data_IF_939198584855
#
_entry.id   IF_939198584855
#
_cell.length_a   1.000
_cell.length_b   1.000
_cell.length_c   1.000
_cell.angle_alpha   90.00
_cell.angle_beta   90.00
_cell.angle_gamma   90.00
#
_symmetry.space_group_name_H-M   'P 1'
#
loop_
_entity.id
_entity.type
_entity.pdbx_description
1 polymer ?
#
# COMPACT_ATOMS: atom_id res chain seq x y z
N UNK A 1 5.07 -37.36 -56.98
CA UNK A 1 3.82 -37.52 -57.42
C UNK A 1 3.33 -37.38 -55.84
N UNK A 2 2.48 -36.66 -55.22
CA UNK A 2 2.17 -36.38 -54.10
C UNK A 2 2.37 -36.73 -52.61
N UNK A 3 3.01 -36.09 -52.07
CA UNK A 3 2.35 -35.07 -50.66
C UNK A 3 1.08 -36.42 -50.44
N UNK A 4 1.75 -36.15 -48.57
CA UNK A 4 0.88 -36.19 -47.19
C UNK A 4 2.07 -35.57 -46.32
N UNK A 5 1.35 -34.17 -46.23
CA UNK A 5 1.52 -33.99 -44.91
C UNK A 5 0.36 -34.06 -43.63
N UNK A 6 0.77 -34.52 -42.76
CA UNK A 6 -0.09 -33.98 -41.70
C UNK A 6 0.78 -33.51 -40.12
N UNK A 7 0.53 -32.45 -39.84
CA UNK A 7 0.63 -31.33 -38.60
C UNK A 7 1.04 -31.81 -37.39
N UNK A 8 2.25 -31.01 -37.08
CA UNK A 8 2.17 -30.02 -36.26
C UNK A 8 1.70 -29.90 -35.28
N UNK A 9 3.01 -28.91 -34.45
CA UNK A 9 2.48 -28.13 -33.02
C UNK A 9 2.10 -28.55 -31.64
N UNK A 10 3.52 -28.89 -31.40
CA UNK A 10 3.42 -28.52 -29.80
C UNK A 10 4.07 -26.72 -29.20
N UNK A 11 2.67 -26.86 -29.38
CA UNK A 11 2.68 -25.19 -28.69
C UNK A 11 3.37 -25.52 -26.93
N UNK A 12 4.17 -25.42 -27.11
CA UNK A 12 5.15 -25.18 -25.43
C UNK A 12 4.45 -23.52 -25.15
N UNK A 13 3.64 -23.37 -24.36
CA UNK A 13 3.02 -22.33 -23.72
C UNK A 13 4.17 -21.38 -23.49
N UNK A 14 5.08 -20.42 -24.14
CA UNK A 14 5.64 -19.22 -23.96
C UNK A 14 5.32 -18.74 -22.64
N UNK A 15 5.25 -19.57 -21.17
CA UNK A 15 5.32 -18.48 -20.53
C UNK A 15 6.46 -17.48 -20.66
N UNK A 16 6.12 -16.34 -21.16
CA UNK A 16 6.82 -15.12 -21.43
C UNK A 16 6.34 -14.69 -19.81
N UNK A 17 7.89 -14.67 -19.41
CA UNK A 17 8.30 -13.65 -18.36
C UNK A 17 8.03 -12.27 -18.37
N UNK A 18 6.52 -11.79 -18.36
CA UNK A 18 6.85 -10.31 -18.25
C UNK A 18 7.26 -9.98 -17.09
N UNK A 19 8.60 -9.55 -17.08
CA UNK A 19 8.27 -8.23 -15.86
C UNK A 19 7.79 -7.52 -15.64
N UNK A 20 6.71 -7.79 -14.80
CA UNK A 20 5.78 -6.58 -14.74
C UNK A 20 6.24 -5.22 -14.57
N UNK A 21 6.27 -4.61 -15.21
CA UNK A 21 6.79 -3.17 -15.33
C UNK A 21 6.26 -2.42 -14.41
N UNK A 22 6.55 -2.27 -13.39
CA UNK A 22 6.02 -1.36 -12.24
C UNK A 22 5.49 0.13 -12.93
N UNK A 23 3.83 0.03 -12.52
CA UNK A 23 3.23 1.61 -12.91
C UNK A 23 4.15 3.03 -12.15
N UNK A 24 5.00 3.33 -12.74
CA UNK A 24 5.56 4.57 -12.02
C UNK A 24 4.78 5.63 -11.49
N UNK A 25 3.36 5.53 -11.33
CA UNK A 25 2.08 6.42 -10.97
C UNK A 25 1.51 5.97 -9.14
N UNK A 26 1.71 4.59 -9.45
CA UNK A 26 1.46 3.53 -8.48
C UNK A 26 2.66 4.15 -7.29
N UNK A 27 3.64 3.61 -7.78
CA UNK A 27 5.39 3.62 -7.60
C UNK A 27 5.25 5.50 -6.78
N UNK A 28 4.55 6.08 -7.34
CA UNK A 28 4.91 7.63 -6.74
C UNK A 28 3.44 7.79 -5.99
N UNK A 29 2.63 7.24 -6.16
CA UNK A 29 1.36 7.56 -5.13
C UNK A 29 1.78 6.87 -4.03
N UNK A 30 2.58 5.57 -3.96
CA UNK A 30 3.09 5.08 -2.70
C UNK A 30 4.12 5.92 -1.98
N UNK A 31 5.17 6.24 -2.55
CA UNK A 31 5.78 6.82 -2.11
C UNK A 31 5.37 8.51 -1.59
N UNK A 32 4.74 9.11 -1.59
CA UNK A 32 3.44 10.35 -1.24
C UNK A 32 3.45 10.03 -0.05
N UNK A 33 2.25 8.62 -0.30
CA UNK A 33 1.59 8.43 1.21
C UNK A 33 2.60 8.05 2.48
N UNK A 34 3.63 7.31 1.94
CA UNK A 34 5.09 7.00 2.92
C UNK A 34 5.17 8.40 3.73
N UNK A 35 5.55 9.79 2.57
CA UNK A 35 6.02 10.94 2.58
C UNK A 35 5.10 11.58 3.63
N UNK A 36 3.85 11.63 3.09
CA UNK A 36 2.84 12.09 3.90
C UNK A 36 2.79 12.01 5.30
N UNK A 37 2.88 10.24 5.84
CA UNK A 37 2.67 10.00 7.57
C UNK A 37 4.11 10.21 7.92
N UNK A 38 5.08 10.39 6.94
CA UNK A 38 6.27 10.98 7.71
C UNK A 38 6.49 12.35 8.20
N UNK A 39 5.56 12.93 7.46
CA UNK A 39 5.55 14.27 7.81
C UNK A 39 4.42 14.81 8.60
N UNK A 40 3.84 14.07 9.13
CA UNK A 40 2.98 14.40 9.57
C UNK A 40 1.72 15.27 9.03
N UNK A 41 1.10 15.36 7.80
CA UNK A 41 0.52 15.98 6.89
C UNK A 41 -0.63 15.38 6.90
N UNK A 42 -1.73 15.27 7.44
CA UNK A 42 -2.65 14.87 7.05
C UNK A 42 -3.68 15.03 5.92
N UNK A 43 -3.04 16.56 5.42
CA UNK A 43 -3.84 16.71 4.42
C UNK A 43 -3.23 16.60 3.29
N UNK A 44 -1.97 16.78 2.96
CA UNK A 44 -1.53 15.36 1.97
C UNK A 44 -1.77 13.83 1.44
N UNK A 45 -2.14 13.20 3.08
CA UNK A 45 -2.38 11.81 3.02
C UNK A 45 -3.93 11.85 2.17
N UNK A 46 -4.86 12.88 2.31
CA UNK A 46 -6.34 12.34 2.49
C UNK A 46 -5.90 13.40 0.75
N UNK A 47 -4.65 14.17 0.26
CA UNK A 47 -5.18 14.19 -0.98
C UNK A 47 -5.42 13.42 -2.18
N UNK A 48 -4.70 11.85 -1.51
CA UNK A 48 -4.41 11.00 -2.37
C UNK A 48 -5.68 10.01 -2.05
N UNK A 49 -6.18 9.94 -1.47
CA UNK A 49 -7.84 9.56 -1.24
C UNK A 49 -9.01 10.56 -2.27
N UNK A 50 -9.69 9.09 -2.69
CA UNK A 50 -10.89 9.74 -3.33
C UNK A 50 -12.22 9.88 -2.45
N UNK A 51 -13.22 10.72 -2.33
CA UNK A 51 -13.98 11.14 -1.22
C UNK A 51 -14.36 10.38 -0.78
N UNK A 52 -14.82 9.26 -1.09
CA UNK A 52 -15.18 8.37 -0.81
C UNK A 52 -14.42 6.71 -0.19
N UNK A 53 -13.19 7.26 -0.08
CA UNK A 53 -12.29 6.44 -0.08
C UNK A 53 -12.35 5.69 0.85
N UNK A 54 -11.84 3.61 1.51
CA UNK A 54 -11.57 3.35 2.17
C UNK A 54 -10.25 3.30 2.83
N UNK A 55 -10.38 3.17 4.33
CA UNK A 55 -8.71 3.14 5.07
C UNK A 55 -9.32 1.75 5.98
N UNK A 56 -8.43 1.07 6.11
CA UNK A 56 -9.08 -0.16 6.83
C UNK A 56 -7.76 -0.84 7.23
N UNK A 57 -7.43 -0.89 8.75
CA UNK A 57 -6.59 -1.24 9.18
C UNK A 57 -6.78 -2.44 10.75
N UNK A 58 -6.04 -2.93 11.18
CA UNK A 58 -6.74 -4.22 12.21
C UNK A 58 -7.05 -3.25 13.80
N UNK A 59 -8.80 -3.40 13.70
CA UNK A 59 -9.34 -3.08 14.59
C UNK A 59 -10.25 -1.52 13.89
N UNK A 60 -9.86 -0.92 13.04
CA UNK A 60 -10.38 0.10 12.93
C UNK A 60 -10.75 0.27 11.51
N UNK A 61 -11.88 0.83 10.48
CA UNK A 61 -12.56 0.69 9.41
C UNK A 61 -13.04 2.03 9.08
N UNK A 62 -12.55 2.85 8.22
CA UNK A 62 -12.18 4.74 8.17
C UNK A 62 -12.96 4.46 6.99
N UNK A 63 -14.07 5.62 6.21
CA UNK A 63 -14.56 6.20 5.29
C UNK A 63 -14.64 7.38 5.31
N UNK A 64 -13.90 7.73 3.89
CA UNK A 64 -13.92 9.03 3.55
C UNK A 64 -12.92 9.94 3.80
N UNK A 65 -12.63 11.50 3.28
CA UNK A 65 -11.73 12.11 3.69
C UNK A 65 -11.69 12.62 5.15
N UNK A 66 -12.76 12.96 5.43
CA UNK A 66 -12.91 13.67 7.03
C UNK A 66 -12.19 12.32 7.91
N UNK A 67 -12.80 11.37 7.99
CA UNK A 67 -12.52 10.51 8.74
C UNK A 67 -11.28 10.08 9.13
N UNK A 68 -10.48 9.97 7.66
CA UNK A 68 -9.44 9.48 7.46
C UNK A 68 -8.07 10.65 8.55
N UNK A 69 -8.57 11.77 7.91
CA UNK A 69 -8.13 12.98 8.73
C UNK A 69 -8.02 12.71 10.09
N UNK A 70 -9.20 12.54 10.26
CA UNK A 70 -9.31 12.93 11.90
C UNK A 70 -8.64 11.68 12.41
N UNK A 71 -8.51 10.42 12.08
CA UNK A 71 -7.67 9.50 12.13
C UNK A 71 -6.20 9.68 12.16
N UNK A 72 -5.80 10.50 11.10
CA UNK A 72 -4.04 10.56 11.24
C UNK A 72 -3.83 11.76 12.31
N UNK A 73 -4.89 13.09 12.26
CA UNK A 73 -4.25 13.86 13.16
C UNK A 73 -4.58 13.40 14.44
N UNK A 74 -5.22 12.50 15.13
CA UNK A 74 -5.14 11.49 16.79
C UNK A 74 -3.97 10.69 16.38
N UNK A 75 -3.63 9.73 15.55
CA UNK A 75 -1.98 9.34 15.92
C UNK A 75 -1.42 10.17 15.90
N UNK A 76 -1.14 11.89 14.82
CA UNK A 76 -0.26 12.40 14.97
C UNK A 76 0.00 13.30 16.95
N UNK A 77 -0.98 13.50 17.42
CA UNK A 77 -0.93 13.65 18.47
C UNK A 77 -0.11 12.57 19.65
N UNK A 78 -0.47 11.55 19.24
CA UNK A 78 -0.20 10.44 20.34
C UNK A 78 1.65 10.00 19.63
N UNK A 79 1.93 9.89 18.58
CA UNK A 79 2.97 9.73 18.04
C UNK A 79 3.93 9.98 17.28
N UNK A 80 5.17 10.56 17.60
CA UNK A 80 6.43 11.18 16.37
C UNK A 80 7.45 10.23 15.94
N UNK A 81 8.42 10.50 15.34
CA UNK A 81 9.20 10.21 14.73
C UNK A 81 9.14 9.52 13.53
N UNK A 82 8.18 8.85 13.32
CA UNK A 82 6.89 7.93 11.93
C UNK A 82 8.18 7.94 11.38
N UNK A 83 8.41 6.21 10.80
CA UNK A 83 9.59 6.15 9.22
C UNK A 83 8.72 5.20 8.63
N UNK A 84 9.19 5.37 7.43
CA UNK A 84 8.27 4.25 6.42
C UNK A 84 9.19 4.03 5.68
N UNK A 85 9.49 2.77 5.69
CA UNK A 85 10.11 1.93 4.80
C UNK A 85 9.80 1.02 3.72
N UNK A 86 9.57 1.56 2.65
CA UNK A 86 8.95 0.81 1.67
C UNK A 86 9.89 -0.24 1.04
N UNK A 87 9.53 -1.80 1.32
CA UNK A 87 10.59 -2.81 0.92
C UNK A 87 10.23 -3.43 -0.55
N UNK A 88 8.54 -3.70 -0.47
CA UNK A 88 8.46 -3.58 -2.20
C UNK A 88 6.98 -3.12 -2.32
N UNK A 89 7.00 -3.02 -3.91
CA UNK A 89 6.01 -2.80 -4.70
C UNK A 89 5.49 -3.40 -5.30
N UNK A 90 3.93 -3.61 -5.96
CA UNK A 90 3.61 -4.48 -6.98
C UNK A 90 2.45 -4.13 -7.63
N UNK A 91 2.46 -4.27 -8.62
CA UNK A 91 0.91 -3.52 -9.28
C UNK A 91 0.19 -4.42 -10.78
N UNK A 92 -0.95 -4.86 -10.80
CA UNK A 92 -1.74 -5.27 -11.59
C UNK A 92 -2.92 -4.18 -12.07
N UNK A 93 -2.21 -3.50 -13.01
CA UNK A 93 -3.23 -2.83 -13.76
C UNK A 93 -3.77 -1.40 -12.66
N UNK A 94 -4.62 -1.32 -12.25
CA UNK A 94 -5.70 -0.34 -10.53
C UNK A 94 -5.22 -0.66 -9.74
N UNK A 95 -4.86 -2.22 -9.18
CA UNK A 95 -5.24 -3.08 -7.78
C UNK A 95 -3.12 -2.73 -7.74
N UNK A 96 -2.92 -2.94 -6.77
CA UNK A 96 -1.36 -3.01 -5.93
C UNK A 96 -1.62 -3.77 -4.88
N UNK A 97 -0.20 -3.54 -4.55
CA UNK A 97 0.11 -3.89 -2.83
C UNK A 97 1.44 -3.52 -2.67
N UNK A 98 1.86 -2.89 -1.50
CA UNK A 98 2.97 -2.56 -0.80
C UNK A 98 3.39 -3.34 0.67
N UNK A 99 4.67 -3.92 0.61
CA UNK A 99 5.21 -4.01 1.94
C UNK A 99 5.94 -3.38 2.49
N UNK A 100 5.80 -2.42 3.52
CA UNK A 100 6.37 -1.39 4.35
C UNK A 100 6.78 -2.13 5.77
N UNK A 101 7.93 -1.71 5.82
CA UNK A 101 8.35 -1.30 7.62
C UNK A 101 7.83 0.18 8.48
N UNK A 102 6.73 -0.06 9.00
CA UNK A 102 6.17 1.15 10.20
C UNK A 102 7.11 1.32 11.48
N UNK A 103 7.59 2.15 11.97
CA UNK A 103 8.26 2.89 13.31
C UNK A 103 8.12 4.19 13.45
N UNK A 104 7.72 3.75 14.53
CA UNK A 104 7.34 5.34 15.40
C UNK A 104 7.62 5.71 17.15
N UNK A 105 7.24 6.63 17.44
CA UNK A 105 7.62 6.71 19.20
C UNK A 105 6.34 7.59 19.66
N UNK A 106 6.13 6.35 20.59
CA UNK A 106 4.85 7.35 21.41
C UNK A 106 5.64 8.52 22.40
N UNK A 107 4.83 9.37 21.87
CA UNK A 107 4.78 10.71 23.25
C UNK A 107 5.15 11.07 23.87
N UNK A 108 4.11 9.74 24.59
CA UNK A 108 4.20 10.40 26.84
C UNK A 108 4.69 9.48 26.82
N UNK A 109 4.80 7.88 26.15
CA UNK A 109 6.07 6.63 27.12
C UNK A 109 7.50 6.98 26.81
N UNK A 110 7.36 7.90 25.58
CA UNK A 110 8.65 7.20 24.71
C UNK A 110 9.07 5.88 24.26
N UNK A 111 8.09 5.10 24.29
CA UNK A 111 8.37 3.76 23.47
C UNK A 111 8.27 3.83 22.18
N UNK A 112 9.09 2.61 21.88
CA UNK A 112 9.11 3.06 19.77
C UNK A 112 8.55 1.72 19.65
N UNK A 113 7.85 1.66 18.52
CA UNK A 113 7.50 0.58 17.86
C UNK A 113 8.14 0.20 16.68
N UNK A 114 7.98 -1.09 16.12
CA UNK A 114 8.25 -1.16 14.62
C UNK A 114 7.43 -2.30 14.70
N UNK A 115 6.73 -2.47 13.10
CA UNK A 115 5.95 -3.31 12.94
C UNK A 115 6.01 -3.22 11.45
N UNK A 116 6.44 -4.66 10.74
CA UNK A 116 6.27 -4.78 9.12
C UNK A 116 4.36 -4.93 8.60
N UNK A 117 3.90 -4.46 7.72
CA UNK A 117 2.80 -4.28 7.30
C UNK A 117 2.67 -4.57 5.67
N UNK A 118 1.61 -5.45 4.93
CA UNK A 118 1.15 -5.26 4.12
C UNK A 118 -0.46 -4.82 3.40
N UNK A 119 0.05 -4.08 2.65
CA UNK A 119 -1.58 -3.11 2.04
C UNK A 119 -2.31 -3.47 0.69
N UNK A 120 -3.11 -3.97 0.62
CA UNK A 120 -3.70 -3.90 -0.73
C UNK A 120 -4.40 -2.73 -0.67
N UNK A 121 -4.25 -2.37 -1.96
CA UNK A 121 -4.79 -0.99 -2.33
C UNK A 121 -5.62 -1.04 -3.90
N UNK A 122 -6.58 -0.34 -4.00
CA UNK A 122 -6.89 -0.13 -5.16
C UNK A 122 -7.31 1.52 -5.79
N UNK A 123 -6.87 1.83 -6.62
CA UNK A 123 -7.12 3.21 -7.43
C UNK A 123 -8.07 3.54 -8.74
N UNK A 124 -8.70 5.02 -8.44
CA UNK A 124 -9.84 5.13 -9.54
C UNK A 124 -9.31 6.71 -10.04
N UNK A 125 -9.06 6.79 -11.22
CA UNK A 125 -9.06 8.40 -11.62
C UNK A 125 -8.12 9.18 -10.69
N UNK A 126 -6.70 8.00 -10.26
CA UNK A 126 -5.04 8.49 -9.79
C UNK A 126 -5.91 8.93 -8.45
N UNK A 127 -7.08 8.29 -7.79
CA UNK A 127 -6.97 8.38 -6.35
C UNK A 127 -7.46 6.71 -5.63
N UNK A 128 -7.06 7.28 -4.70
CA UNK A 128 -6.97 5.45 -3.76
C UNK A 128 -8.61 5.69 -3.68
N UNK A 129 -9.20 4.71 -3.47
CA UNK A 129 -11.04 4.27 -3.37
C UNK A 129 -10.79 2.84 -2.01
N UNK A 130 -9.65 2.33 -1.89
CA UNK A 130 -9.43 1.02 -1.34
C UNK A 130 -8.15 0.74 -0.59
N UNK A 131 -7.87 1.48 0.72
CA UNK A 131 -6.33 0.96 1.09
C UNK A 131 -6.52 -0.07 2.39
N UNK A 132 -6.38 -1.13 2.30
CA UNK A 132 -6.28 -2.21 3.38
C UNK A 132 -4.64 -2.36 3.66
N UNK A 133 -4.18 -2.70 5.69
CA UNK A 133 -3.41 -2.80 6.13
C UNK A 133 -3.56 -4.19 6.58
N UNK A 134 -2.61 -4.99 6.69
CA UNK A 134 -2.41 -6.43 7.12
C UNK A 134 -1.14 -6.28 7.77
N UNK A 135 -1.31 -6.49 9.03
CA UNK A 135 0.04 -6.62 10.61
C UNK A 135 -0.57 -7.23 11.74
N UNK A 136 0.10 -7.91 11.88
CA UNK A 136 0.11 -8.38 12.99
C UNK A 136 0.50 -7.14 14.59
N UNK A 137 -0.62 -7.22 15.05
CA UNK A 137 -0.20 -6.45 16.59
C UNK A 137 0.59 -7.31 17.14
N UNK A 138 2.20 -7.77 17.37
CA UNK A 138 2.87 -8.59 18.11
C UNK A 138 3.01 -7.38 19.64
N UNK A 139 2.22 -7.91 20.36
CA UNK A 139 2.70 -7.28 21.85
C UNK A 139 4.00 -8.27 22.17
N UNK A 140 4.81 -7.04 22.03
CA UNK A 140 6.07 -7.29 22.36
C UNK A 140 6.12 -7.72 23.52
N UNK A 141 6.07 -9.06 23.96
CA UNK A 141 6.09 -9.46 25.43
C UNK A 141 7.24 -10.32 25.48
N UNK A 142 8.22 -9.18 26.20
CA UNK A 142 9.46 -9.34 27.27
C UNK A 142 10.00 -7.91 27.10
#
# INVERSE_FOLDING_TARGET
MAEDNNLTNNSATNISSESQTLNKDIEELVTRQAKAWENADSEAIIADFAENGAFIAPGTSLKGKADIKKAAEDYFKEFTDTKVKITRIFSDGKEGGVEWTWSDKNKKTGEKSLIDDAIIFEIKDGKIIYWREYFDKQTVSS
#
